data_IF_274218487552
#
_entry.id   IF_274218487552
#
_cell.length_a   1.000
_cell.length_b   1.000
_cell.length_c   1.000
_cell.angle_alpha   90.00
_cell.angle_beta   90.00
_cell.angle_gamma   90.00
#
_symmetry.space_group_name_H-M   'P 1'
#
loop_
_entity.id
_entity.type
_entity.pdbx_description
1 polymer ?
#
# COMPACT_ATOMS: atom_id res chain seq x y z
N UNK A 1 30.73 -5.08 47.46
CA UNK A 1 29.30 -4.45 46.62
C UNK A 1 28.19 -5.00 47.40
N UNK A 2 27.16 -4.15 47.91
CA UNK A 2 25.76 -4.58 48.53
C UNK A 2 24.70 -5.13 46.83
N UNK A 3 23.61 -6.01 47.53
CA UNK A 3 22.95 -6.07 46.94
C UNK A 3 22.07 -5.21 46.52
N UNK A 4 21.94 -3.80 47.28
CA UNK A 4 21.18 -2.80 47.03
C UNK A 4 22.02 -1.81 45.25
N UNK A 5 23.44 -2.01 45.67
CA UNK A 5 23.97 -1.14 44.54
C UNK A 5 23.94 -1.89 43.43
N UNK A 6 24.20 -3.25 42.94
CA UNK A 6 23.67 -4.11 42.10
C UNK A 6 22.62 -3.57 41.56
N UNK A 7 21.58 -3.57 42.31
CA UNK A 7 20.05 -3.74 42.19
C UNK A 7 20.11 -2.14 41.69
N UNK A 8 20.45 -0.72 42.02
CA UNK A 8 20.31 0.20 41.19
C UNK A 8 21.24 0.63 40.10
N UNK A 9 22.05 0.07 40.10
CA UNK A 9 23.08 -0.30 38.59
C UNK A 9 22.34 -0.79 37.80
N UNK A 10 21.37 -2.18 38.40
CA UNK A 10 20.62 -3.10 36.98
C UNK A 10 19.50 -1.98 36.32
N UNK A 11 19.16 -1.67 37.46
CA UNK A 11 17.95 -0.04 37.39
C UNK A 11 17.92 0.94 36.46
N UNK A 12 18.91 1.41 36.69
CA UNK A 12 19.97 2.67 35.48
C UNK A 12 20.45 2.09 34.76
N UNK A 13 20.77 0.78 33.96
CA UNK A 13 21.19 0.27 32.79
C UNK A 13 20.15 -0.06 31.91
N UNK A 14 18.90 -0.91 33.34
CA UNK A 14 17.64 -0.95 31.98
C UNK A 14 16.81 0.17 31.34
N UNK A 15 16.68 1.43 32.13
CA UNK A 15 16.44 2.75 31.96
C UNK A 15 16.97 3.02 31.00
N UNK A 16 18.09 3.55 30.84
CA UNK A 16 19.33 3.90 30.04
C UNK A 16 18.92 2.76 28.64
N UNK A 17 18.87 1.78 29.12
CA UNK A 17 18.54 1.09 27.54
C UNK A 17 17.35 1.11 27.11
N UNK A 18 16.31 1.54 27.72
CA UNK A 18 14.54 2.18 27.47
C UNK A 18 14.41 3.20 26.81
N UNK A 19 15.50 4.19 27.40
CA UNK A 19 15.48 5.66 26.94
C UNK A 19 16.22 5.52 25.43
N UNK A 20 17.30 4.72 25.16
CA UNK A 20 17.71 4.69 24.21
C UNK A 20 16.91 3.90 23.00
N UNK A 21 16.06 2.48 23.44
CA UNK A 21 15.13 2.12 22.26
C UNK A 21 14.47 3.18 21.91
N UNK A 22 13.73 3.69 22.61
CA UNK A 22 12.37 4.66 22.42
C UNK A 22 13.00 6.10 21.82
N UNK A 23 14.01 6.04 21.79
CA UNK A 23 15.34 7.08 21.33
C UNK A 23 15.40 6.53 19.43
N UNK A 24 15.61 5.43 19.32
CA UNK A 24 16.15 4.94 18.32
C UNK A 24 14.45 4.42 17.66
N UNK A 25 14.01 4.10 18.33
CA UNK A 25 12.08 4.42 17.83
C UNK A 25 11.38 5.65 16.88
N UNK A 26 11.65 6.61 17.77
CA UNK A 26 11.37 7.88 17.53
C UNK A 26 12.12 7.77 15.99
N UNK A 27 13.35 8.01 16.32
CA UNK A 27 13.98 8.26 15.09
C UNK A 27 14.16 7.31 13.73
N UNK A 28 13.76 6.34 13.73
CA UNK A 28 13.53 5.20 12.72
C UNK A 28 12.09 5.71 12.28
N UNK A 29 10.97 5.85 13.09
CA UNK A 29 9.45 6.28 13.02
C UNK A 29 9.78 7.59 12.33
N UNK A 30 10.68 8.46 12.34
CA UNK A 30 11.08 9.73 11.18
C UNK A 30 11.74 9.66 9.99
N UNK A 31 12.69 9.04 10.35
CA UNK A 31 13.41 8.06 9.42
C UNK A 31 12.41 7.81 7.76
N UNK A 32 11.78 6.59 8.19
CA UNK A 32 10.94 5.83 7.74
C UNK A 32 9.40 6.87 7.48
N UNK A 33 9.71 8.52 8.06
CA UNK A 33 8.46 9.02 7.06
C UNK A 33 7.44 8.30 7.53
N UNK A 34 6.52 7.80 8.66
CA UNK A 34 5.71 6.95 9.25
C UNK A 34 3.95 8.31 9.15
N UNK A 35 4.52 9.12 9.70
CA UNK A 35 3.19 10.70 9.58
C UNK A 35 2.89 10.77 8.15
N UNK A 36 4.11 10.93 7.56
CA UNK A 36 3.83 11.56 5.90
C UNK A 36 2.60 10.16 5.39
N UNK A 37 3.23 9.00 5.93
CA UNK A 37 2.23 7.80 4.99
C UNK A 37 0.94 8.25 5.93
N UNK A 38 0.96 8.15 7.01
CA UNK A 38 -0.29 8.45 7.86
C UNK A 38 -1.22 9.66 7.23
N UNK A 39 -0.61 10.11 7.07
CA UNK A 39 -1.40 11.63 6.17
C UNK A 39 -2.26 11.33 4.97
N UNK A 40 -0.76 10.52 4.27
CA UNK A 40 -1.05 10.12 2.49
C UNK A 40 -2.57 8.99 2.65
N UNK A 41 -2.50 8.15 3.81
CA UNK A 41 -3.65 7.87 3.82
C UNK A 41 -4.42 8.22 3.98
N UNK A 42 -4.81 8.91 5.02
CA UNK A 42 -5.86 9.47 5.41
C UNK A 42 -6.60 10.35 4.53
N UNK A 43 -6.01 11.56 4.07
CA UNK A 43 -6.03 11.89 2.28
C UNK A 43 -7.12 11.22 1.69
N UNK A 44 -6.26 10.50 1.37
CA UNK A 44 -7.47 9.07 0.07
C UNK A 44 -8.26 8.65 0.70
N UNK A 45 -8.44 8.08 2.21
CA UNK A 45 -9.57 7.40 3.26
C UNK A 45 -10.87 8.69 2.92
N UNK A 46 -10.51 10.05 3.15
CA UNK A 46 -11.51 10.86 3.00
C UNK A 46 -11.75 11.40 1.69
N UNK A 47 -10.94 10.90 1.03
CA UNK A 47 -11.53 11.46 -0.39
C UNK A 47 -12.72 9.92 -0.80
N UNK A 48 -12.50 9.18 -0.54
CA UNK A 48 -12.93 7.91 -0.97
C UNK A 48 -14.51 7.60 0.17
N UNK A 49 -14.56 8.64 1.42
CA UNK A 49 -15.58 8.61 2.17
C UNK A 49 -16.93 9.08 1.13
N UNK A 50 -17.00 10.04 0.35
CA UNK A 50 -18.19 10.43 0.17
C UNK A 50 -18.45 9.63 -1.11
N UNK A 51 -17.71 9.41 -2.06
CA UNK A 51 -18.14 7.64 -2.85
C UNK A 51 -19.09 6.64 -2.05
N UNK A 52 -18.35 6.13 -1.40
CA UNK A 52 -18.46 5.26 -0.80
C UNK A 52 -20.35 5.69 0.29
N UNK A 53 -20.56 6.95 0.90
CA UNK A 53 -21.35 7.23 1.57
C UNK A 53 -23.07 6.92 0.54
N UNK A 54 -22.05 7.57 -1.16
CA UNK A 54 -23.16 7.10 -2.27
C UNK A 54 -23.50 6.06 -2.15
N UNK A 55 -22.31 4.81 -2.78
CA UNK A 55 -22.88 3.78 -2.79
C UNK A 55 -23.56 2.89 -1.50
N UNK A 56 -23.67 3.27 -0.11
CA UNK A 56 -24.57 2.70 0.80
C UNK A 56 -25.25 2.77 1.13
N UNK A 57 -25.74 4.50 0.58
CA UNK A 57 -27.09 4.80 0.24
C UNK A 57 -27.83 4.13 -0.36
N UNK A 58 -27.40 4.23 -1.75
CA UNK A 58 -27.81 3.20 -2.94
C UNK A 58 -28.24 2.39 -3.13
N UNK A 59 -26.89 1.47 -1.62
CA UNK A 59 -27.38 0.06 -1.30
C UNK A 59 -28.74 -0.14 -0.37
N UNK A 60 -28.88 0.83 0.34
CA UNK A 60 -30.19 1.01 0.99
C UNK A 60 -31.44 0.79 -0.20
N UNK A 61 -31.32 1.06 -1.34
CA UNK A 61 -32.68 0.52 -2.50
C UNK A 61 -32.93 -0.79 -2.75
N UNK A 62 -31.81 -1.62 -2.80
CA UNK A 62 -32.04 -3.58 -2.49
C UNK A 62 -32.36 -3.67 -1.61
N UNK A 63 -32.39 -2.90 -0.30
CA UNK A 63 -32.10 -3.32 0.89
C UNK A 63 -34.05 -3.71 1.43
N UNK A 64 -34.83 -4.29 1.94
CA UNK A 64 -36.39 -4.65 2.42
C UNK A 64 -37.36 -3.29 3.15
N UNK A 65 -36.05 -2.38 3.11
CA UNK A 65 -36.34 -1.42 4.39
C UNK A 65 -37.59 -0.40 3.04
N UNK A 66 -38.41 0.21 3.71
CA UNK A 66 -38.83 1.73 3.11
C UNK A 66 -38.14 2.64 2.68
N UNK A 67 -38.14 3.74 2.04
CA UNK A 67 -37.38 5.05 1.98
C UNK A 67 -37.70 5.63 2.88
N UNK A 68 -39.21 5.86 3.89
CA UNK A 68 -38.92 6.00 5.12
C UNK A 68 -38.26 5.97 6.09
N UNK A 69 -38.28 3.86 6.74
CA UNK A 69 -37.58 3.58 7.47
C UNK A 69 -35.94 4.09 7.51
N UNK A 70 -35.62 4.10 6.02
CA UNK A 70 -33.91 4.73 6.21
C UNK A 70 -34.08 6.25 6.82
N UNK A 71 -34.89 6.95 6.39
CA UNK A 71 -34.89 8.31 7.12
C UNK A 71 -35.10 8.32 8.05
N UNK A 72 -35.96 7.50 9.10
CA UNK A 72 -35.79 7.72 10.06
C UNK A 72 -34.98 6.92 11.28
N UNK A 73 -33.88 5.85 10.67
CA UNK A 73 -32.50 5.71 11.12
C UNK A 73 -31.66 6.27 10.97
N UNK A 74 -31.56 7.22 9.84
CA UNK A 74 -30.53 8.03 9.72
C UNK A 74 -30.32 9.51 10.37
N UNK A 75 -31.79 9.65 11.14
CA UNK A 75 -32.32 10.87 12.03
C UNK A 75 -31.97 10.54 13.09
N UNK A 76 -32.31 9.00 13.78
CA UNK A 76 -32.22 8.60 15.03
C UNK A 76 -30.76 8.82 15.58
N UNK A 77 -29.25 8.30 14.11
CA UNK A 77 -27.96 8.15 14.42
C UNK A 77 -27.18 9.68 14.41
N UNK A 78 -27.99 10.30 13.61
CA UNK A 78 -27.06 11.95 13.37
C UNK A 78 -27.79 12.84 14.39
N UNK A 79 -28.84 12.88 14.88
CA UNK A 79 -29.33 13.90 15.78
C UNK A 79 -30.81 14.47 14.81
N UNK A 80 -31.98 14.74 15.29
CA UNK A 80 -32.92 14.97 14.99
C UNK A 80 -33.31 16.15 14.24
N UNK A 81 -32.60 17.02 14.67
CA UNK A 81 -32.85 18.59 14.39
C UNK A 81 -31.79 18.76 12.73
N UNK A 82 -31.13 17.23 12.16
CA UNK A 82 -30.87 17.69 10.79
C UNK A 82 -31.52 16.80 9.85
N UNK A 83 -33.05 16.36 10.48
CA UNK A 83 -33.88 15.42 10.13
C UNK A 83 -34.32 16.05 8.44
N UNK A 84 -34.25 17.82 8.43
CA UNK A 84 -34.78 18.03 6.54
C UNK A 84 -33.67 17.94 5.99
N UNK A 85 -32.28 17.87 6.14
CA UNK A 85 -31.11 17.83 5.50
C UNK A 85 -31.37 16.05 5.07
N UNK A 86 -31.26 15.22 5.80
CA UNK A 86 -31.36 13.65 5.78
C UNK A 86 -32.47 13.38 4.78
N UNK A 87 -33.81 14.03 4.84
CA UNK A 87 -35.09 13.57 3.92
C UNK A 87 -34.61 14.21 2.50
N UNK A 88 -33.75 15.78 2.53
CA UNK A 88 -33.77 16.33 1.15
C UNK A 88 -32.46 15.40 0.65
N UNK A 89 -31.69 14.83 1.53
CA UNK A 89 -30.36 13.92 0.65
C UNK A 89 -30.98 12.93 0.26
N UNK A 90 -31.94 11.90 1.23
CA UNK A 90 -32.02 10.28 0.83
C UNK A 90 -33.11 10.57 -0.23
N UNK A 91 -34.29 12.03 -0.43
CA UNK A 91 -35.10 11.83 -1.09
C UNK A 91 -34.56 12.07 -2.78
N UNK A 92 -33.54 13.02 -3.05
CA UNK A 92 -32.35 13.48 -3.92
C UNK A 92 -31.71 11.76 -4.48
N UNK A 93 -31.21 11.19 -3.60
CA UNK A 93 -30.91 9.83 -4.26
C UNK A 93 -31.82 9.22 -4.47
N UNK A 94 -32.74 8.60 -3.88
CA UNK A 94 -33.95 7.88 -4.44
C UNK A 94 -34.90 8.19 -5.87
N UNK A 95 -34.71 9.78 -5.88
CA UNK A 95 -35.41 10.09 -7.03
C UNK A 95 -33.92 10.51 -8.67
N UNK A 96 -32.96 10.58 -8.24
CA UNK A 96 -31.96 10.68 -9.11
C UNK A 96 -31.18 9.66 -9.64
N UNK A 97 -30.65 8.90 -8.76
CA UNK A 97 -30.08 7.52 -8.73
C UNK A 97 -30.79 6.40 -9.27
N UNK A 98 -29.87 6.50 -10.45
CA UNK A 98 -30.25 4.79 -11.14
C UNK A 98 -29.17 4.03 -11.42
N UNK A 99 -29.15 2.98 -12.35
CA UNK A 99 -28.05 2.15 -12.37
C UNK A 99 -26.81 2.46 -12.43
N UNK A 100 -26.78 3.50 -13.52
CA UNK A 100 -25.92 4.34 -13.64
C UNK A 100 -24.72 5.21 -12.68
N UNK A 101 -25.65 6.03 -12.12
CA UNK A 101 -25.06 6.81 -10.89
C UNK A 101 -24.46 5.88 -9.88
N UNK A 102 -25.40 4.62 -9.57
CA UNK A 102 -24.75 3.40 -8.66
C UNK A 102 -23.24 3.16 -9.03
N UNK A 103 -23.04 2.85 -10.61
CA UNK A 103 -21.69 2.23 -10.83
C UNK A 103 -20.82 3.07 -10.79
N UNK A 104 -21.07 4.25 -11.26
CA UNK A 104 -20.05 5.29 -11.09
C UNK A 104 -19.61 5.85 -10.11
N UNK A 105 -20.42 5.56 -8.79
CA UNK A 105 -20.20 5.70 -7.80
C UNK A 105 -19.13 4.56 -6.92
N UNK A 106 -19.66 3.24 -7.21
CA UNK A 106 -18.80 2.30 -7.09
C UNK A 106 -17.16 2.06 -7.80
N UNK A 107 -16.91 2.85 -8.83
CA UNK A 107 -16.00 3.26 -9.74
C UNK A 107 -15.12 4.21 -9.07
N UNK A 108 -15.72 5.24 -8.68
CA UNK A 108 -15.09 6.35 -8.03
C UNK A 108 -14.32 6.02 -6.85
N UNK A 109 -15.10 4.82 -6.03
CA UNK A 109 -15.11 4.97 -4.39
C UNK A 109 -14.07 3.22 -4.49
N UNK A 110 -14.08 2.73 -5.54
CA UNK A 110 -12.78 1.76 -5.76
C UNK A 110 -11.68 2.43 -5.71
N UNK A 111 -11.75 3.21 -7.10
CA UNK A 111 -10.42 3.90 -6.97
C UNK A 111 -9.73 4.96 -6.43
N UNK A 112 -10.58 5.88 -5.82
CA UNK A 112 -9.82 6.67 -4.67
C UNK A 112 -9.74 5.89 -3.00
N UNK A 113 -10.36 4.64 -3.30
CA UNK A 113 -9.89 4.03 -1.73
C UNK A 113 -8.39 2.94 -2.06
N UNK A 114 -8.68 2.33 -3.44
CA UNK A 114 -7.54 2.22 -4.21
C UNK A 114 -6.60 3.01 -3.69
N UNK A 115 -6.40 3.95 -3.85
CA UNK A 115 -4.80 4.90 -3.32
C UNK A 115 -4.59 5.04 -2.19
N UNK A 116 -6.02 4.73 -1.29
CA UNK A 116 -5.42 4.58 -0.06
C UNK A 116 -4.97 3.09 0.66
N UNK A 117 -4.97 2.64 0.01
CA UNK A 117 -4.38 0.82 0.13
C UNK A 117 -2.95 1.08 -0.51
N UNK A 118 -3.19 1.45 -1.14
CA UNK A 118 -1.91 2.14 -2.04
C UNK A 118 -0.91 2.80 -0.87
N UNK A 119 -1.27 3.45 -0.77
CA UNK A 119 -0.21 3.90 0.32
C UNK A 119 0.27 3.69 1.75
N UNK A 120 -0.84 2.47 2.17
CA UNK A 120 -0.39 1.55 3.40
C UNK A 120 0.34 0.46 2.53
N UNK A 121 0.27 0.03 1.27
CA UNK A 121 1.12 -0.73 0.97
C UNK A 121 2.72 -0.49 0.75
N UNK A 122 2.82 1.42 0.68
CA UNK A 122 4.26 1.40 0.36
C UNK A 122 4.71 1.98 1.35
N UNK A 123 3.57 2.79 2.37
CA UNK A 123 4.52 2.63 4.09
C UNK A 123 4.56 1.93 4.59
N UNK A 124 4.32 0.16 4.71
CA UNK A 124 4.40 -0.94 5.16
C UNK A 124 5.76 -1.55 4.67
N UNK A 125 6.17 -1.18 3.52
CA UNK A 125 6.82 -1.80 2.81
C UNK A 125 8.06 -0.81 3.10
N UNK A 126 8.27 0.38 3.68
CA UNK A 126 9.43 1.29 3.69
C UNK A 126 9.45 1.07 5.35
N UNK A 127 8.69 0.81 6.04
CA UNK A 127 8.90 0.09 7.45
C UNK A 127 9.68 -1.03 7.58
N UNK A 128 9.24 -2.23 7.02
CA UNK A 128 9.74 -3.33 6.50
C UNK A 128 11.34 -3.65 6.31
N UNK A 129 11.54 -1.89 5.66
CA UNK A 129 12.84 -1.58 4.74
C UNK A 129 13.12 -3.09 3.33
N UNK A 130 11.23 -3.01 2.87
CA UNK A 130 11.54 -3.76 1.65
C UNK A 130 11.52 -3.00 0.47
N UNK A 131 12.34 -3.08 -0.78
CA UNK A 131 12.80 -2.76 -1.53
C UNK A 131 11.15 -3.39 -2.99
N UNK A 132 10.30 -2.82 -3.15
CA UNK A 132 9.58 -3.29 -3.99
C UNK A 132 9.35 -3.70 -5.31
N UNK A 133 9.80 -5.03 -5.48
CA UNK A 133 9.34 -5.44 -6.80
C UNK A 133 8.67 -5.93 -7.68
N UNK A 134 7.37 -5.60 -7.34
CA UNK A 134 6.09 -5.96 -7.67
C UNK A 134 5.91 -5.16 -9.28
N UNK A 135 5.61 -5.20 -10.31
CA UNK A 135 5.20 -4.39 -11.07
C UNK A 135 4.11 -3.97 -10.94
N UNK A 136 3.71 -1.95 -11.18
CA UNK A 136 2.62 -0.91 -10.80
C UNK A 136 1.25 -1.62 -11.26
N UNK A 137 0.91 -2.41 -12.00
CA UNK A 137 -0.21 -2.96 -12.69
C UNK A 137 -0.86 -3.83 -11.61
N UNK A 138 0.03 -4.63 -11.05
CA UNK A 138 -0.14 -6.19 -10.20
C UNK A 138 -0.40 -5.63 -8.83
N UNK A 139 0.13 -4.27 -8.58
CA UNK A 139 0.44 -3.86 -7.40
C UNK A 139 -0.92 -2.86 -6.63
N UNK A 140 -1.60 -2.43 -8.26
CA UNK A 140 -2.85 -2.07 -8.25
C UNK A 140 -4.13 -2.77 -8.01
N UNK A 141 -3.80 -4.26 -9.04
CA UNK A 141 -5.29 -5.14 -8.85
C UNK A 141 -5.11 -5.57 -7.37
N UNK A 142 -3.90 -5.80 -6.29
CA UNK A 142 -3.86 -5.86 -4.75
C UNK A 142 -4.17 -5.36 -4.03
N UNK A 143 -4.44 -4.11 -4.40
CA UNK A 143 -5.04 -2.47 -3.89
C UNK A 143 -6.60 -2.81 -3.86
N UNK A 144 -6.72 -2.67 -4.99
CA UNK A 144 -8.13 -3.20 -5.30
C UNK A 144 -8.92 -4.46 -4.56
N UNK A 145 -8.37 -5.74 -4.53
CA UNK A 145 -8.86 -6.21 -3.94
C UNK A 145 -8.56 -6.21 -2.60
N UNK A 146 -7.68 -5.64 -1.93
CA UNK A 146 -7.37 -5.58 -0.33
C UNK A 146 -8.46 -4.50 -0.42
N UNK A 147 -8.67 -3.16 -0.79
CA UNK A 147 -9.98 -2.44 -0.86
C UNK A 147 -11.39 -3.30 -0.44
N UNK A 148 -11.44 -4.09 -1.79
CA UNK A 148 -13.18 -4.68 -1.49
C UNK A 148 -13.15 -5.48 -0.19
N UNK A 149 -11.70 -5.98 0.18
CA UNK A 149 -11.83 -7.25 1.61
C UNK A 149 -12.36 -5.96 2.57
N UNK A 150 -11.24 -4.84 2.62
CA UNK A 150 -11.55 -4.18 4.07
C UNK A 150 -13.30 -3.67 3.73
N UNK A 151 -13.68 -3.11 2.66
CA UNK A 151 -15.31 -2.80 2.29
C UNK A 151 -16.03 -3.95 2.88
N UNK A 152 -16.01 -5.19 2.55
CA UNK A 152 -16.81 -6.38 3.47
C UNK A 152 -16.47 -6.03 5.05
N UNK A 153 -15.33 -6.44 5.24
CA UNK A 153 -15.28 -6.42 6.69
C UNK A 153 -15.58 -5.11 7.41
N UNK A 154 -16.05 -3.96 6.75
CA UNK A 154 -16.52 -2.85 7.50
C UNK A 154 -17.96 -3.12 7.43
N UNK A 155 -18.59 -3.55 6.46
CA UNK A 155 -20.24 -4.08 6.55
C UNK A 155 -20.65 -5.11 7.32
N UNK A 156 -19.68 -6.00 7.28
CA UNK A 156 -19.64 -6.92 8.39
C UNK A 156 -19.70 -6.44 10.22
N UNK A 157 -18.67 -5.43 10.12
CA UNK A 157 -18.95 -4.78 11.76
C UNK A 157 -19.82 -3.92 11.51
N UNK A 158 -20.62 -3.09 10.79
CA UNK A 158 -21.49 -2.17 10.97
C UNK A 158 -22.59 -3.18 11.10
N UNK A 159 -23.23 -4.35 10.33
CA UNK A 159 -24.02 -5.40 10.44
C UNK A 159 -24.30 -5.45 11.94
N UNK A 160 -22.88 -5.85 12.42
CA UNK A 160 -22.44 -6.81 14.05
C UNK A 160 -22.94 -5.86 14.71
N UNK A 161 -22.37 -4.18 14.69
CA UNK A 161 -23.13 -2.81 15.65
C UNK A 161 -24.35 -2.75 15.63
N UNK A 162 -24.81 -2.47 14.87
CA UNK A 162 -26.53 -1.72 14.04
C UNK A 162 -27.27 -2.85 14.57
N UNK A 163 -26.69 -4.18 14.08
CA UNK A 163 -28.39 -4.98 14.54
C UNK A 163 -27.41 -6.19 15.12
N UNK A 164 -26.77 -5.80 15.99
CA UNK A 164 -26.28 -6.42 16.93
C UNK A 164 -27.14 -7.06 18.26
N UNK A 165 -28.00 -5.90 18.95
CA UNK A 165 -29.45 -6.40 19.89
C UNK A 165 -30.49 -7.32 18.96
N UNK A 166 -30.64 -6.36 17.42
CA UNK A 166 -31.62 -7.31 17.03
C UNK A 166 -31.40 -8.81 16.71
N UNK A 167 -29.78 -9.07 16.80
CA UNK A 167 -29.60 -10.48 16.36
C UNK A 167 -29.26 -11.08 17.52
N UNK A 168 -29.18 -10.36 18.84
CA UNK A 168 -28.61 -10.63 19.77
C UNK A 168 -30.48 -11.76 20.47
N UNK A 169 -31.77 -10.88 20.38
CA UNK A 169 -32.71 -11.19 20.60
C UNK A 169 -33.45 -12.02 19.16
N UNK A 170 -32.99 -11.91 18.39
CA UNK A 170 -33.51 -13.82 17.21
C UNK A 170 -32.67 -14.88 17.74
N UNK A 171 -31.10 -14.74 18.48
CA UNK A 171 -30.50 -15.49 18.58
C UNK A 171 -31.13 -16.46 19.97
N UNK A 172 -31.08 -15.32 20.89
CA UNK A 172 -32.28 -16.02 22.23
C UNK A 172 -33.55 -16.66 22.12
N UNK A 173 -34.43 -16.10 21.25
CA UNK A 173 -35.37 -16.73 20.90
C UNK A 173 -35.30 -17.88 19.81
N UNK A 174 -34.59 -18.28 19.10
CA UNK A 174 -34.33 -19.02 18.19
C UNK A 174 -33.83 -20.52 19.75
N UNK A 175 -33.06 -19.80 19.84
CA UNK A 175 -31.44 -20.81 20.29
C UNK A 175 -31.27 -20.46 21.96
N UNK A 176 -31.98 -20.81 22.63
CA UNK A 176 -31.76 -19.85 24.20
C UNK A 176 -30.08 -20.45 24.77
N UNK A 177 -29.75 -21.99 24.37
CA UNK A 177 -28.32 -21.92 24.78
C UNK A 177 -27.55 -21.14 24.05
N UNK A 178 -27.71 -20.47 23.50
CA UNK A 178 -26.77 -19.60 23.04
C UNK A 178 -26.99 -18.42 23.62
N UNK A 179 -28.31 -17.83 24.71
CA UNK A 179 -28.50 -16.63 25.39
C UNK A 179 -27.43 -15.84 26.17
N UNK A 180 -27.11 -16.74 26.93
CA UNK A 180 -26.05 -16.60 28.21
C UNK A 180 -24.55 -16.05 27.24
N UNK A 181 -24.39 -16.47 26.44
CA UNK A 181 -23.18 -16.56 25.53
C UNK A 181 -23.29 -15.02 24.40
N UNK A 182 -24.24 -15.24 24.28
CA UNK A 182 -24.86 -13.88 23.41
C UNK A 182 -24.47 -12.21 24.36
N UNK A 183 -25.07 -12.54 25.78
CA UNK A 183 -25.62 -11.43 26.73
C UNK A 183 -23.82 -10.91 26.93
N UNK A 184 -23.00 -11.87 27.23
CA UNK A 184 -21.68 -11.62 27.63
C UNK A 184 -20.94 -11.07 26.71
N UNK A 185 -21.46 -11.24 24.73
CA UNK A 185 -20.88 -10.57 23.80
C UNK A 185 -21.20 -9.12 23.94
N UNK A 186 -22.47 -8.80 24.10
CA UNK A 186 -22.98 -7.23 24.18
C UNK A 186 -22.47 -6.54 25.34
N UNK A 187 -22.45 -7.29 26.67
CA UNK A 187 -21.50 -6.57 27.85
C UNK A 187 -20.27 -5.92 27.50
N UNK A 188 -19.70 -6.78 26.85
CA UNK A 188 -18.00 -6.88 26.12
C UNK A 188 -17.78 -6.60 25.42
N UNK A 189 -18.71 -5.81 24.21
CA UNK A 189 -18.47 -4.75 22.79
C UNK A 189 -16.96 -4.34 23.18
N UNK A 190 -16.78 -3.34 24.27
CA UNK A 190 -15.13 -2.78 23.92
C UNK A 190 -14.38 -4.15 23.62
N UNK A 191 -14.53 -4.84 24.02
CA UNK A 191 -13.32 -5.83 24.05
C UNK A 191 -13.59 -6.82 22.49
N UNK A 192 -14.63 -6.80 21.90
CA UNK A 192 -14.64 -7.80 20.70
C UNK A 192 -14.08 -7.02 19.65
N UNK A 193 -14.60 -5.34 19.93
CA UNK A 193 -13.86 -4.66 18.97
C UNK A 193 -12.17 -4.77 18.91
N UNK A 194 -11.43 -4.78 20.13
CA UNK A 194 -9.99 -4.74 20.47
C UNK A 194 -9.67 -6.04 19.65
N UNK A 195 -10.39 -7.06 19.71
CA UNK A 195 -10.02 -8.57 19.34
C UNK A 195 -9.98 -8.23 17.66
N UNK A 196 -11.07 -7.51 17.11
CA UNK A 196 -11.27 -7.77 15.55
C UNK A 196 -10.87 -6.64 15.18
N UNK A 197 -10.03 -5.55 15.65
CA UNK A 197 -9.28 -4.91 15.38
C UNK A 197 -7.76 -5.17 14.65
N UNK A 198 -7.45 -6.19 16.51
CA UNK A 198 -6.17 -6.89 16.44
C UNK A 198 -6.42 -7.42 15.44
N UNK A 199 -7.39 -8.56 14.97
CA UNK A 199 -7.09 -9.38 14.41
C UNK A 199 -6.95 -9.09 12.23
N UNK A 200 -7.68 -7.53 12.32
CA UNK A 200 -7.42 -7.10 11.09
C UNK A 200 -5.95 -6.39 10.90
N UNK A 201 -5.56 -5.79 11.97
CA UNK A 201 -4.14 -5.27 11.54
C UNK A 201 -2.73 -6.48 11.46
N UNK A 202 -3.50 -7.52 12.14
CA UNK A 202 -2.78 -8.78 12.00
C UNK A 202 -2.69 -9.37 10.65
N UNK A 203 -3.87 -9.34 9.81
CA UNK A 203 -4.23 -9.20 8.52
C UNK A 203 -3.18 -8.78 7.62
N UNK A 204 -3.57 -7.68 8.06
CA UNK A 204 -2.95 -6.43 7.07
C UNK A 204 -1.18 -6.28 7.67
N UNK A 205 -0.44 -6.48 8.48
CA UNK A 205 1.12 -6.44 8.56
C UNK A 205 1.11 -8.17 7.96
N UNK A 206 0.72 -9.05 8.00
CA UNK A 206 0.49 -10.90 7.01
C UNK A 206 0.72 -10.08 5.72
N UNK A 207 -0.48 -9.88 4.86
CA UNK A 207 -0.50 -9.74 3.73
C UNK A 207 0.12 -8.89 2.84
N UNK A 208 -0.39 -7.70 3.37
CA UNK A 208 -0.33 -6.41 2.46
C UNK A 208 1.83 -6.40 2.44
N UNK A 209 2.29 -6.57 2.97
CA UNK A 209 3.76 -6.04 2.76
C UNK A 209 4.24 -7.25 2.30
N UNK A 210 5.50 -6.76 1.19
CA UNK A 210 6.04 -7.90 -0.03
C UNK A 210 6.98 -9.02 0.77
N UNK A 211 6.47 -9.71 1.66
CA UNK A 211 7.66 -10.32 2.71
C UNK A 211 7.44 -12.16 2.53
N UNK A 212 8.22 -12.81 2.47
CA UNK A 212 8.23 -14.18 2.50
C UNK A 212 8.00 -14.65 4.01
N UNK A 213 7.16 -15.31 3.93
CA UNK A 213 6.46 -15.86 5.23
C UNK A 213 6.91 -16.06 6.59
N UNK A 214 5.78 -15.04 6.93
CA UNK A 214 6.94 -14.63 8.89
C UNK A 214 5.25 -15.55 9.64
N UNK A 215 5.26 -16.21 10.69
CA UNK A 215 4.74 -16.46 11.44
C UNK A 215 3.42 -15.57 11.78
N UNK A 216 1.93 -15.95 11.64
CA UNK A 216 1.03 -15.12 11.90
C UNK A 216 0.86 -14.36 13.23
N UNK A 217 1.10 -15.50 14.40
CA UNK A 217 0.90 -14.99 15.82
C UNK A 217 2.26 -13.76 15.83
N UNK A 218 3.23 -13.83 15.64
CA UNK A 218 4.46 -12.60 15.66
C UNK A 218 4.05 -11.28 15.36
N UNK A 219 2.80 -10.91 15.01
CA UNK A 219 2.34 -9.84 14.52
C UNK A 219 1.52 -9.18 15.66
N UNK A 220 1.20 -9.93 16.33
CA UNK A 220 -0.01 -9.51 17.26
C UNK A 220 0.47 -8.45 18.45
N UNK A 221 1.75 -8.36 18.74
CA UNK A 221 1.98 -7.37 19.57
C UNK A 221 1.99 -6.12 19.10
N UNK A 222 2.48 -5.72 17.48
CA UNK A 222 2.43 -4.84 17.07
C UNK A 222 0.77 -4.33 16.90
N UNK A 223 0.18 -5.71 16.30
CA UNK A 223 -1.17 -5.27 15.95
C UNK A 223 -1.94 -4.97 17.41
N UNK A 224 -1.59 -5.39 18.53
CA UNK A 224 -2.62 -5.00 19.72
C UNK A 224 -2.38 -3.65 20.03
N UNK A 225 -0.67 -3.53 19.77
CA UNK A 225 -0.64 -1.66 20.36
C UNK A 225 -1.37 -0.45 19.33
N UNK A 226 -1.38 -1.06 18.16
CA UNK A 226 -2.02 -0.15 16.84
C UNK A 226 -3.30 -0.84 17.56
N UNK A 227 -4.51 -1.39 17.82
CA UNK A 227 -5.65 -1.57 17.92
C UNK A 227 -6.00 -0.76 19.16
N UNK A 228 -5.55 -0.80 20.33
CA UNK A 228 -5.21 -0.14 21.52
C UNK A 228 -4.89 1.49 21.62
N UNK A 229 -3.77 1.83 20.58
CA UNK A 229 -3.90 3.56 20.06
C UNK A 229 -5.12 3.74 19.22
N UNK A 230 -5.50 2.95 18.47
CA UNK A 230 -6.55 3.49 17.61
C UNK A 230 -7.83 3.75 18.98
N UNK A 231 -8.14 3.13 19.47
CA UNK A 231 -9.18 3.40 20.86
C UNK A 231 -8.92 4.38 21.67
N UNK A 232 -8.08 4.85 22.10
CA UNK A 232 -7.15 5.91 22.35
C UNK A 232 -7.60 7.03 21.53
N UNK A 233 -7.16 6.75 20.60
CA UNK A 233 -6.90 8.19 19.13
C UNK A 233 -8.91 8.46 19.45
N UNK A 234 -9.36 7.40 18.91
CA UNK A 234 -11.14 7.15 18.90
C UNK A 234 -11.58 8.20 20.51
N UNK A 235 -11.29 7.59 21.33
CA UNK A 235 -11.91 8.00 22.87
C UNK A 235 -11.38 9.78 22.84
N UNK A 236 -10.14 9.63 22.57
CA UNK A 236 -9.38 11.26 23.02
C UNK A 236 -10.14 12.30 21.67
N UNK A 237 -10.70 11.70 20.27
CA UNK A 237 -11.49 12.80 19.56
C UNK A 237 -12.97 12.98 19.80
N UNK A 238 -13.47 11.66 20.66
CA UNK A 238 -15.02 11.77 21.42
C UNK A 238 -14.81 13.21 22.59
N UNK A 239 -13.76 12.92 23.40
CA UNK A 239 -13.85 13.52 24.80
C UNK A 239 -13.70 15.27 24.33
N UNK A 240 -12.48 15.44 22.79
CA UNK A 240 -12.10 16.75 22.41
C UNK A 240 -13.68 17.34 21.65
N UNK A 241 -14.67 16.24 20.70
CA UNK A 241 -16.09 16.71 20.31
C UNK A 241 -16.87 17.40 21.43
N UNK A 242 -16.71 16.63 22.72
CA UNK A 242 -17.57 16.51 23.75
C UNK A 242 -17.42 17.88 24.15
N UNK A 243 -16.27 18.41 24.36
CA UNK A 243 -15.61 19.44 25.52
C UNK A 243 -15.74 20.26 24.74
N UNK A 244 -15.37 20.94 23.51
CA UNK A 244 -15.06 21.88 22.80
C UNK A 244 -16.26 21.94 21.70
N UNK A 245 -17.42 22.49 22.67
CA UNK A 245 -18.63 22.93 21.53
C UNK A 245 -18.23 24.31 20.40
N UNK A 246 -17.49 24.96 21.10
CA UNK A 246 -16.86 26.43 20.47
C UNK A 246 -16.02 26.03 18.96
N UNK A 247 -15.86 25.14 18.67
CA UNK A 247 -15.14 24.93 17.33
C UNK A 247 -15.69 25.02 16.13
N UNK A 248 -17.04 24.72 16.30
CA UNK A 248 -18.21 24.88 15.21
C UNK A 248 -18.36 26.23 15.32
N UNK A 249 -18.64 27.48 16.06
CA UNK A 249 -18.89 28.85 16.30
C UNK A 249 -17.96 29.60 15.35
N UNK A 250 -16.44 28.99 15.10
CA UNK A 250 -15.50 29.50 14.01
C UNK A 250 -15.56 29.35 13.42
N UNK A 251 -15.53 27.54 12.74
CA UNK A 251 -15.13 27.33 11.76
C UNK A 251 -16.36 26.77 10.72
N UNK A 252 -17.49 26.44 11.67
CA UNK A 252 -19.17 26.12 11.03
C UNK A 252 -18.77 24.58 10.48
N UNK A 253 -19.60 24.45 9.30
CA UNK A 253 -19.33 23.02 8.73
C UNK A 253 -18.15 22.67 8.52
N UNK A 254 -17.13 23.39 7.98
CA UNK A 254 -15.46 22.71 8.04
C UNK A 254 -14.90 22.17 9.33
N UNK A 255 -15.18 22.21 10.45
CA UNK A 255 -14.81 22.29 11.45
C UNK A 255 -14.87 20.06 11.84
N UNK A 256 -16.11 19.77 10.69
CA UNK A 256 -16.32 18.52 11.42
C UNK A 256 -15.72 17.91 9.95
N UNK A 257 -15.02 18.19 9.11
CA UNK A 257 -13.91 17.61 8.14
C UNK A 257 -12.94 17.74 8.76
N UNK A 258 -12.70 18.85 9.43
CA UNK A 258 -11.09 19.27 9.97
C UNK A 258 -10.38 18.02 10.96
N UNK A 259 -11.35 17.74 11.89
CA UNK A 259 -12.03 17.15 13.01
C UNK A 259 -11.23 15.68 12.44
N UNK A 260 -12.65 15.05 11.06
CA UNK A 260 -12.17 13.78 10.83
C UNK A 260 -10.93 13.56 10.37
N UNK A 261 -10.65 14.74 9.41
CA UNK A 261 -9.10 14.49 8.74
C UNK A 261 -7.92 14.04 9.60
N UNK A 262 -8.11 14.95 10.82
CA UNK A 262 -7.13 14.51 12.01
C UNK A 262 -7.11 13.56 12.65
N UNK A 263 -8.35 12.93 13.22
CA UNK A 263 -8.52 11.60 13.91
C UNK A 263 -8.04 10.66 12.96
N UNK A 264 -8.87 10.78 11.52
CA UNK A 264 -8.26 9.18 10.22
C UNK A 264 -6.43 9.72 10.23
N UNK A 265 -5.88 11.06 10.33
CA UNK A 265 -4.71 10.80 10.42
C UNK A 265 -3.63 10.36 11.68
N UNK A 266 -4.04 10.22 12.83
CA UNK A 266 -3.84 9.87 14.05
C UNK A 266 -4.18 8.40 13.93
N UNK A 267 -5.32 7.81 13.39
CA UNK A 267 -5.43 6.01 13.32
C UNK A 267 -4.92 5.79 12.08
N UNK A 268 -4.29 6.32 10.90
CA UNK A 268 -3.25 5.27 10.05
C UNK A 268 -1.93 5.94 10.48
N UNK A 269 -1.66 6.63 11.21
CA UNK A 269 -0.70 6.66 11.77
C UNK A 269 -0.40 5.74 13.17
N UNK A 270 -1.41 5.77 13.78
CA UNK A 270 -0.82 4.48 14.85
C UNK A 270 -0.81 3.07 13.89
N UNK A 271 -1.14 3.15 12.56
CA UNK A 271 -1.10 1.13 12.37
C UNK A 271 0.00 1.64 11.50
N UNK A 272 0.59 2.39 11.19
CA UNK A 272 2.32 2.21 11.10
C UNK A 272 3.07 1.96 12.53
N UNK A 273 2.80 3.15 13.14
CA UNK A 273 3.49 2.60 14.66
C UNK A 273 3.40 1.61 14.98
N UNK A 274 2.37 0.47 14.91
CA UNK A 274 1.93 -1.23 15.25
C UNK A 274 3.12 -1.63 14.64
N UNK A 275 3.10 -1.01 13.22
CA UNK A 275 3.97 -1.81 12.09
C UNK A 275 5.90 -1.88 12.71
N UNK A 276 6.13 -0.71 13.22
CA UNK A 276 7.28 -0.55 13.65
C UNK A 276 7.54 -1.50 15.18
N UNK A 277 6.93 -1.41 15.87
CA UNK A 277 7.14 -2.18 17.20
C UNK A 277 6.84 -3.73 16.38
N UNK A 278 6.41 -4.19 15.02
CA UNK A 278 6.73 -5.80 14.88
C UNK A 278 7.72 -5.86 14.52
N UNK A 279 8.34 -4.81 13.42
CA UNK A 279 9.73 -4.80 13.37
C UNK A 279 10.90 -4.90 13.87
N UNK A 280 10.93 -3.76 15.52
CA UNK A 280 12.00 -4.27 16.17
C UNK A 280 11.37 -5.11 16.82
N UNK A 281 10.73 -5.83 17.41
CA UNK A 281 10.24 -7.19 18.05
C UNK A 281 10.60 -8.47 16.94
N UNK A 282 11.14 -8.55 15.58
CA UNK A 282 11.54 -9.40 14.63
C UNK A 282 12.93 -9.39 15.05
N UNK A 283 13.28 -8.64 14.92
CA UNK A 283 15.18 -8.01 14.61
C UNK A 283 15.31 -7.78 16.10
N UNK A 284 15.09 -8.17 17.28
CA UNK A 284 15.32 -8.38 18.46
C UNK A 284 16.38 -9.05 18.78
N UNK A 285 17.14 -9.96 18.16
CA UNK A 285 18.16 -10.57 18.50
C UNK A 285 19.49 -9.94 17.53
N UNK A 286 18.94 -9.32 16.82
CA UNK A 286 20.08 -8.47 15.62
C UNK A 286 19.83 -6.80 16.15
N UNK A 287 19.79 -6.84 17.70
CA UNK A 287 19.45 -5.20 17.72
C UNK A 287 21.12 -4.38 17.79
N UNK A 288 22.15 -5.09 17.90
CA UNK A 288 23.61 -4.44 17.99
C UNK A 288 23.59 -3.85 16.13
N UNK A 289 22.99 -4.76 15.31
CA UNK A 289 22.64 -4.67 13.42
C UNK A 289 22.05 -3.65 13.81
N UNK A 290 20.87 -3.36 14.03
CA UNK A 290 19.96 -2.61 14.05
C UNK A 290 19.96 -1.10 14.24
N UNK A 291 20.74 -0.65 15.36
CA UNK A 291 21.48 0.09 16.11
C UNK A 291 22.45 1.01 15.15
N UNK A 292 23.07 -0.11 14.20
CA UNK A 292 24.36 0.34 13.10
C UNK A 292 23.85 0.79 11.94
N UNK A 293 22.55 0.26 11.28
CA UNK A 293 22.06 0.48 10.52
C UNK A 293 21.11 1.66 10.56
N UNK A 294 20.47 2.26 11.60
CA UNK A 294 19.74 3.26 12.33
C UNK A 294 20.71 4.65 12.18
N UNK A 295 22.31 4.21 12.09
CA UNK A 295 23.61 5.22 12.19
C UNK A 295 23.57 5.64 11.05
N UNK A 296 23.63 7.61 10.90
CA UNK A 296 22.83 7.99 9.03
C UNK A 296 24.43 7.92 8.22
N UNK A 297 26.21 7.62 9.09
CA UNK A 297 26.76 7.22 8.28
C UNK A 297 26.66 5.87 7.55
N UNK A 298 25.55 4.64 8.08
CA UNK A 298 25.31 3.61 7.68
C UNK A 298 24.76 3.45 6.03
N UNK A 299 23.69 4.58 6.23
CA UNK A 299 22.86 5.19 5.22
C UNK A 299 23.43 5.29 4.23
N UNK A 300 24.01 6.86 4.59
CA UNK A 300 25.30 7.40 3.33
C UNK A 300 26.19 6.21 2.75
N UNK A 301 26.83 5.00 3.49
CA UNK A 301 27.80 4.40 2.95
C UNK A 301 26.97 3.25 2.24
N UNK A 302 25.86 2.91 2.64
CA UNK A 302 25.04 1.62 1.74
C UNK A 302 24.90 2.51 0.54
N UNK A 303 23.98 3.61 0.52
CA UNK A 303 24.23 4.56 -0.10
C UNK A 303 25.21 4.40 -1.61
N UNK A 304 26.31 4.91 -1.16
CA UNK A 304 27.25 5.29 -1.67
C UNK A 304 27.99 3.66 -2.28
N UNK A 305 27.57 2.65 -1.98
CA UNK A 305 28.18 1.22 -2.14
C UNK A 305 27.17 1.11 -3.01
N UNK A 306 25.49 0.98 -3.00
CA UNK A 306 25.00 0.93 -4.11
C UNK A 306 25.07 1.26 -5.45
N UNK A 307 25.60 3.04 -5.33
CA UNK A 307 25.72 3.97 -6.59
C UNK A 307 27.07 3.28 -7.09
N UNK A 308 28.00 3.13 -6.04
CA UNK A 308 29.31 2.14 -6.82
C UNK A 308 29.15 0.85 -7.18
N UNK A 309 28.22 0.21 -7.07
CA UNK A 309 27.78 -1.04 -7.71
C UNK A 309 26.89 -0.74 -9.25
N UNK A 310 26.19 0.15 -9.17
CA UNK A 310 25.35 0.56 -10.45
C UNK A 310 26.29 1.35 -11.22
N UNK A 311 27.16 1.85 -10.78
CA UNK A 311 28.16 2.62 -11.74
C UNK A 311 29.43 1.37 -12.59
N UNK A 312 30.06 0.23 -11.34
CA UNK A 312 30.80 -0.74 -12.11
C UNK A 312 29.34 -1.37 -12.60
N UNK A 313 28.24 -2.10 -12.71
CA UNK A 313 27.21 -2.83 -13.85
C UNK A 313 27.24 -1.68 -14.86
N UNK A 314 27.21 -0.85 -15.39
CA UNK A 314 27.29 0.02 -16.17
C UNK A 314 28.39 0.62 -16.94
N UNK A 315 29.69 0.61 -16.01
CA UNK A 315 31.49 0.64 -16.71
C UNK A 315 31.11 -1.23 -17.65
N UNK A 316 30.90 -1.90 -16.93
CA UNK A 316 30.97 -3.34 -17.34
C UNK A 316 30.36 -3.57 -18.89
N UNK A 317 29.14 -3.12 -18.56
CA UNK A 317 28.23 -3.13 -20.06
C UNK A 317 28.80 -1.98 -21.09
N UNK A 318 29.38 -0.65 -20.65
CA UNK A 318 29.85 -0.27 -21.64
C UNK A 318 31.40 -0.69 -22.26
N UNK A 319 31.84 -1.45 -21.35
CA UNK A 319 33.06 -2.03 -21.86
C UNK A 319 32.79 -3.40 -23.08
N UNK A 320 32.05 -3.85 -22.43
CA UNK A 320 31.52 -5.04 -22.93
C UNK A 320 31.06 -4.90 -24.96
N UNK A 321 30.11 -3.53 -24.75
CA UNK A 321 29.76 -3.36 -25.93
C UNK A 321 30.94 -2.67 -26.68
N UNK A 322 31.91 -2.10 -26.11
CA UNK A 322 32.71 -1.65 -26.80
C UNK A 322 33.95 -2.69 -27.76
N UNK A 323 34.04 -3.76 -26.70
CA UNK A 323 34.77 -5.04 -27.36
C UNK A 323 34.13 -5.58 -28.33
N UNK A 324 32.74 -5.47 -28.17
CA UNK A 324 31.94 -5.98 -29.01
C UNK A 324 32.13 -5.82 -30.59
N UNK A 325 31.81 -4.20 -30.35
CA UNK A 325 32.57 -3.27 -31.59
C UNK A 325 33.48 -3.40 -32.14
N UNK A 326 34.55 -3.32 -31.20
CA UNK A 326 35.88 -3.55 -32.00
C UNK A 326 36.15 -4.65 -32.47
N UNK A 327 35.96 -5.87 -31.98
CA UNK A 327 35.66 -7.14 -32.68
C UNK A 327 35.63 -7.10 -33.60
N UNK A 328 33.85 -6.73 -33.80
CA UNK A 328 32.95 -6.74 -35.44
C UNK A 328 33.89 -5.59 -36.44
N UNK A 329 34.68 -4.92 -35.58
CA UNK A 329 35.05 -3.96 -37.05
C UNK A 329 36.33 -4.74 -37.35
N UNK A 330 36.78 -5.69 -36.10
CA UNK A 330 38.27 -6.37 -37.02
C UNK A 330 37.77 -7.46 -37.96
N UNK A 331 37.07 -7.69 -37.39
CA UNK A 331 36.08 -8.89 -38.13
C UNK A 331 35.94 -8.70 -39.76
N UNK A 332 35.29 -7.18 -39.43
CA UNK A 332 34.79 -6.47 -40.93
C UNK A 332 36.11 -6.53 -41.64
N UNK A 333 36.95 -5.82 -41.30
CA UNK A 333 38.68 -5.59 -41.95
C UNK A 333 39.14 -6.93 -42.32
N UNK A 334 39.43 -7.59 -41.53
CA UNK A 334 39.90 -9.20 -41.89
C UNK A 334 38.93 -9.99 -43.07
N UNK A 335 37.59 -9.83 -43.36
CA UNK A 335 37.12 -10.35 -44.47
C UNK A 335 36.85 -9.09 -45.65
N UNK A 336 37.57 -8.09 -45.83
CA UNK A 336 37.51 -6.94 -46.73
C UNK A 336 38.73 -7.03 -47.18
N UNK A 337 39.97 -7.67 -46.43
CA UNK A 337 41.35 -7.68 -46.48
C UNK A 337 41.33 -9.45 -47.69
N UNK A 338 40.87 -10.40 -46.90
CA UNK A 338 40.23 -11.91 -47.71
C UNK A 338 39.78 -11.28 -48.90
N UNK A 339 38.67 -10.70 -49.32
CA UNK A 339 38.45 -10.19 -50.48
C UNK A 339 38.98 -9.62 -51.26
N UNK A 340 40.20 -8.66 -51.03
CA UNK A 340 40.89 -8.43 -51.66
C UNK A 340 41.91 -9.16 -52.27
N UNK A 341 42.63 -10.30 -51.39
CA UNK A 341 43.40 -11.05 -51.38
C UNK A 341 43.26 -12.03 -52.37
N UNK A 342 41.34 -12.54 -52.61
CA UNK A 342 41.02 -13.26 -53.37
C UNK A 342 40.93 -12.77 -54.90
N UNK A 343 40.65 -11.50 -54.96
CA UNK A 343 40.45 -10.60 -56.61
C UNK A 343 41.58 -10.37 -56.61
N UNK A 344 42.98 -10.59 -56.19
CA UNK A 344 44.21 -10.50 -56.87
C UNK A 344 44.75 -11.62 -57.18
N UNK A 345 44.22 -12.79 -56.68
CA UNK A 345 44.74 -14.19 -56.91
C UNK A 345 43.87 -14.13 -58.33
N UNK A 346 42.06 -14.05 -58.60
CA UNK A 346 41.60 -14.42 -59.59
C UNK A 346 42.04 -13.59 -60.64
N UNK A 347 43.15 -12.51 -60.81
CA UNK A 347 43.25 -11.24 -61.59
C UNK A 347 44.40 -12.15 -62.40
N UNK A 348 45.23 -13.12 -61.81
CA UNK A 348 46.35 -13.58 -62.49
C UNK A 348 46.02 -15.02 -63.61
N UNK A 349 44.94 -15.92 -63.56
CA UNK A 349 44.92 -16.35 -64.35
C UNK A 349 43.44 -16.34 -64.87
N UNK A 350 43.24 -16.14 -66.49
CA UNK A 350 42.29 -16.19 -67.47
C UNK A 350 42.54 -17.44 -68.13
N UNK A 351 42.08 -18.65 -68.50
CA UNK A 351 41.89 -19.00 -70.06
C UNK A 351 40.39 -19.26 -69.93
N UNK A 352 40.34 -18.87 -71.43
CA UNK A 352 39.56 -19.79 -72.65
C UNK A 352 39.07 -20.62 -72.52
N UNK A 353 37.77 -20.88 -72.83
CA UNK A 353 36.86 -22.35 -73.07
C UNK A 353 35.45 -22.82 -73.22
N UNK A 354 34.87 -22.35 -74.14
CA UNK A 354 33.53 -23.10 -74.90
C UNK A 354 32.77 -24.25 -73.88
N UNK A 355 32.07 -24.38 -73.68
CA UNK A 355 30.46 -24.86 -73.71
C UNK A 355 30.44 -26.37 -72.94
N UNK A 356 28.90 -26.75 -72.61
CA UNK A 356 28.40 -27.83 -72.70
C UNK A 356 26.98 -27.94 -71.86
N UNK A 357 25.54 -28.20 -72.30
CA UNK A 357 24.69 -28.22 -71.93
C UNK A 357 24.27 -29.29 -71.20
N UNK A 358 23.83 -29.30 -69.68
CA UNK A 358 22.33 -30.28 -69.65
C UNK A 358 21.79 -29.20 -68.60
N UNK A 359 20.06 -29.48 -68.91
CA UNK A 359 18.73 -29.92 -68.34
C UNK A 359 18.67 -29.48 -66.47
N UNK A 360 17.95 -28.20 -66.42
CA UNK A 360 16.85 -28.16 -65.40
C UNK A 360 15.75 -29.26 -65.35
N UNK A 361 15.25 -29.45 -63.88
CA UNK A 361 14.42 -29.04 -63.77
C UNK A 361 14.00 -27.97 -62.25
N UNK A 362 12.62 -27.24 -62.56
CA UNK A 362 12.00 -25.85 -61.28
C UNK A 362 11.87 -26.83 -60.68
N UNK A 363 12.62 -26.09 -59.27
CA UNK A 363 11.01 -25.73 -58.06
C UNK A 363 11.35 -24.27 -57.34
N UNK A 364 10.25 -23.59 -57.52
CA UNK A 364 9.79 -22.90 -56.27
C UNK A 364 11.25 -21.40 -55.92
N UNK A 365 10.53 -20.48 -56.89
CA UNK A 365 11.34 -18.97 -55.96
C UNK A 365 10.28 -18.41 -54.52
N UNK A 366 10.99 -18.41 -54.13
CA UNK A 366 10.99 -17.01 -53.18
C UNK A 366 11.64 -16.01 -52.47
N UNK A 367 11.77 -14.46 -53.33
CA UNK A 367 12.66 -13.83 -53.05
C UNK A 367 12.72 -13.16 -51.52
N UNK A 368 13.84 -12.83 -51.49
CA UNK A 368 14.19 -11.98 -49.85
C UNK A 368 13.42 -10.57 -50.24
N UNK A 369 13.04 -10.03 -49.64
CA UNK A 369 12.74 -8.36 -48.73
C UNK A 369 13.19 -8.49 -47.38
N UNK A 370 13.87 -7.62 -46.79
CA UNK A 370 13.87 -7.36 -45.18
C UNK A 370 13.04 -6.03 -44.89
N UNK A 371 12.27 -6.10 -44.59
CA UNK A 371 11.64 -4.53 -43.94
C UNK A 371 12.51 -3.85 -42.66
N UNK A 372 13.51 -3.04 -43.14
CA UNK A 372 13.80 -1.34 -42.32
C UNK A 372 12.90 -1.43 -41.15
N UNK A 373 14.10 -1.15 -40.23
CA UNK A 373 13.82 0.32 -39.57
C UNK A 373 12.35 0.45 -38.70
N UNK A 374 11.94 -0.17 -37.04
CA UNK A 374 11.65 0.82 -36.42
C UNK A 374 11.56 1.00 -34.78
N UNK A 375 12.40 1.86 -34.13
CA UNK A 375 11.42 2.15 -32.81
C UNK A 375 12.74 1.19 -31.73
N UNK A 376 13.54 2.10 -31.69
CA UNK A 376 14.01 2.29 -30.51
C UNK A 376 13.83 3.97 -29.61
N UNK A 377 12.85 3.63 -28.48
CA UNK A 377 12.49 4.76 -27.71
C UNK A 377 13.46 4.99 -26.79
N UNK A 378 14.36 5.92 -27.04
CA UNK A 378 15.27 6.83 -25.80
C UNK A 378 13.90 7.02 -24.66
N UNK A 379 14.88 6.89 -23.31
CA UNK A 379 14.01 7.55 -22.14
C UNK A 379 14.51 8.83 -22.29
N UNK A 380 13.69 9.55 -21.77
CA UNK A 380 13.95 11.11 -21.57
C UNK A 380 14.77 11.70 -20.35
N UNK A 381 15.49 12.25 -21.00
CA UNK A 381 16.49 12.84 -20.07
C UNK A 381 16.09 14.06 -18.85
N UNK A 382 16.38 14.44 -18.25
CA UNK A 382 16.58 15.68 -17.15
C UNK A 382 16.64 17.09 -17.70
N UNK A 383 15.62 18.04 -17.58
CA UNK A 383 15.44 19.29 -18.03
C UNK A 383 15.97 20.28 -16.02
N UNK A 384 16.84 20.66 -16.03
CA UNK A 384 17.06 21.82 -14.84
C UNK A 384 16.96 23.00 -15.63
N UNK A 385 15.99 24.00 -15.05
CA UNK A 385 15.98 25.27 -14.90
C UNK A 385 15.47 26.28 -15.42
N UNK A 386 14.79 27.58 -14.50
CA UNK A 386 14.22 28.44 -14.84
C UNK A 386 12.92 28.36 -15.16
N UNK A 387 11.63 29.29 -14.02
CA UNK A 387 11.44 30.22 -13.34
C UNK A 387 11.34 29.91 -11.92
#
# INVERSE_FOLDING_TARGET
MNNFEREKMSISKRVKNLYALVMDFIKKCNDDHVAAFGSMSAFFMLLSLFPFLIFFLTLTKYAPFSKDDIINILTEIISFERKSLITGIVNEIYRKTGASVFTISVIAALWSSSRGIYSIVIGLNSVYDIDENRNYIVLRIFSILYTVAFAILIIVMLLIWVFGNVLYDYICGRFPAFATLAGYFIHKRTLFTIVILTLLFMIVYRFVPNRKTVSFFRQLPGALIAAIGWIVVSAGCSFYIGNFNNFSYIYGSLSGMMILLLWLHFCMSMVFYGAEVNYFLENKKNYHLLIRTLRPNYQAIRRKREREMYERGRRSSRSFSRRSSSASKKLWKLQKKKKQEQQETIGVQQPTGTAGKQKSPEESGRQQRPPDSAGIQKPPESGKKHE
#
